data_IF_866154925581
#
_entry.id   IF_866154925581
#
_cell.length_a   1.000
_cell.length_b   1.000
_cell.length_c   1.000
_cell.angle_alpha   90.00
_cell.angle_beta   90.00
_cell.angle_gamma   90.00
#
_symmetry.space_group_name_H-M   'P 1'
#
loop_
_entity.id
_entity.type
_entity.pdbx_description
1 polymer ?
#
# COMPACT_ATOMS: atom_id res chain seq x y z
N UNK A 1 -28.91 -21.35 -20.69
CA UNK A 1 -30.48 -20.92 -19.38
C UNK A 1 -29.61 -22.02 -18.15
N UNK A 2 -27.70 -22.26 -18.95
CA UNK A 2 -26.83 -22.69 -17.55
C UNK A 2 -26.05 -21.69 -16.61
N UNK A 3 -26.15 -20.16 -16.95
CA UNK A 3 -25.19 -19.42 -16.66
C UNK A 3 -26.34 -18.64 -15.21
N UNK A 4 -27.32 -18.59 -15.02
CA UNK A 4 -28.05 -18.02 -14.29
C UNK A 4 -28.14 -18.60 -12.85
N UNK A 5 -27.42 -19.86 -12.66
CA UNK A 5 -27.37 -20.47 -11.70
C UNK A 5 -25.29 -20.64 -11.25
N UNK A 6 -25.25 -20.50 -12.17
CA UNK A 6 -23.16 -19.91 -11.67
C UNK A 6 -23.09 -18.87 -11.11
N UNK A 7 -24.25 -17.89 -11.80
CA UNK A 7 -23.33 -16.12 -11.36
C UNK A 7 -23.92 -16.49 -9.70
N UNK A 8 -24.74 -16.44 -9.01
CA UNK A 8 -25.34 -17.07 -7.96
C UNK A 8 -24.58 -17.85 -6.84
N UNK A 9 -23.65 -18.51 -7.07
CA UNK A 9 -22.42 -18.85 -6.94
C UNK A 9 -21.44 -18.17 -6.91
N UNK A 10 -21.30 -17.55 -7.82
CA UNK A 10 -19.89 -16.69 -7.86
C UNK A 10 -19.71 -15.75 -7.20
N UNK A 11 -21.32 -14.50 -6.96
CA UNK A 11 -20.98 -13.37 -6.51
C UNK A 11 -20.69 -13.61 -4.81
N UNK A 12 -21.03 -14.34 -3.59
CA UNK A 12 -20.59 -14.94 -2.86
C UNK A 12 -18.76 -15.11 -2.69
N UNK A 13 -18.15 -15.67 -3.82
CA UNK A 13 -16.96 -16.02 -3.86
C UNK A 13 -16.06 -14.88 -3.97
N UNK A 14 -16.42 -14.34 -5.07
CA UNK A 14 -15.77 -12.65 -5.52
C UNK A 14 -15.96 -11.73 -4.19
N UNK A 15 -17.01 -11.83 -3.49
CA UNK A 15 -17.95 -10.94 -2.30
C UNK A 15 -16.28 -11.14 -0.79
N UNK A 16 -16.09 -12.75 -0.88
CA UNK A 16 -15.38 -13.15 0.04
C UNK A 16 -13.90 -12.24 -0.68
N UNK A 17 -13.59 -12.11 -1.61
CA UNK A 17 -12.41 -12.04 -2.18
C UNK A 17 -12.24 -10.42 -2.20
N UNK A 18 -13.54 -9.79 -2.41
CA UNK A 18 -13.24 -8.27 -2.76
C UNK A 18 -12.97 -7.21 -0.69
N UNK A 19 -13.37 -8.41 -0.22
CA UNK A 19 -13.55 -7.95 1.63
C UNK A 19 -11.73 -8.03 2.19
N UNK A 20 -11.03 -8.75 1.22
CA UNK A 20 -9.82 -9.10 1.84
C UNK A 20 -8.66 -8.02 1.13
N UNK A 21 -9.49 -7.30 -0.14
CA UNK A 21 -8.58 -6.20 -0.41
C UNK A 21 -8.32 -4.74 0.06
N UNK A 22 -7.41 -4.20 0.59
CA UNK A 22 -7.32 -3.17 1.37
C UNK A 22 -6.91 -2.49 -0.02
N UNK A 23 -7.61 -0.93 0.34
CA UNK A 23 -7.72 0.04 -0.08
C UNK A 23 -7.68 1.01 0.10
N UNK A 24 -7.80 2.59 -0.28
CA UNK A 24 -7.34 3.60 0.70
C UNK A 24 -8.96 4.24 0.75
N UNK A 25 -9.15 4.82 1.93
CA UNK A 25 -10.24 5.80 1.99
C UNK A 25 -11.92 5.29 1.63
N UNK A 26 -12.60 6.30 1.38
CA UNK A 26 -13.68 6.46 1.23
C UNK A 26 -13.87 5.57 -0.38
N UNK A 27 -13.35 5.00 -1.08
CA UNK A 27 -13.26 4.50 -2.12
C UNK A 27 -13.14 3.02 -2.05
N UNK A 28 -13.09 2.20 -0.64
CA UNK A 28 -13.06 1.39 -0.68
C UNK A 28 -14.44 0.19 -0.79
N UNK A 29 -15.57 0.50 -0.20
CA UNK A 29 -16.84 -0.25 -1.09
C UNK A 29 -16.84 0.27 -2.45
N UNK A 30 -16.70 0.86 -3.15
CA UNK A 30 -16.75 1.34 -4.43
C UNK A 30 -15.56 0.22 -5.14
N UNK A 31 -14.45 0.26 -4.87
CA UNK A 31 -13.81 -0.78 -5.45
C UNK A 31 -14.01 -2.12 -5.91
N UNK A 32 -14.69 -2.78 -4.26
CA UNK A 32 -15.16 -4.10 -4.35
C UNK A 32 -16.72 -3.86 -5.30
N UNK A 33 -17.79 -2.93 -5.44
CA UNK A 33 -18.55 -3.00 -6.60
C UNK A 33 -18.20 -3.23 -7.58
N UNK A 34 -16.98 -1.99 -7.67
CA UNK A 34 -16.56 -2.13 -9.58
C UNK A 34 -15.91 -3.31 -9.80
N UNK A 35 -15.44 -3.94 -9.12
CA UNK A 35 -14.51 -5.40 -9.49
C UNK A 35 -15.86 -6.56 -9.26
N UNK A 36 -17.07 -6.41 -8.64
CA UNK A 36 -17.82 -7.29 -9.11
C UNK A 36 -18.21 -7.14 -10.11
N UNK A 37 -18.79 -5.99 -10.65
CA UNK A 37 -19.58 -5.38 -12.10
C UNK A 37 -18.59 -5.64 -12.98
N UNK A 38 -17.18 -5.76 -13.19
CA UNK A 38 -16.21 -5.79 -14.35
C UNK A 38 -15.92 -7.30 -14.00
N UNK A 39 -15.69 -7.84 -13.46
CA UNK A 39 -15.96 -9.50 -13.35
C UNK A 39 -17.01 -10.34 -13.97
N UNK A 40 -18.24 -9.56 -13.71
CA UNK A 40 -19.57 -10.12 -14.26
C UNK A 40 -20.17 -9.53 -15.45
N UNK A 41 -19.20 -8.68 -16.46
CA UNK A 41 -20.10 -7.78 -17.55
C UNK A 41 -20.48 -8.24 -19.10
N UNK A 42 -18.98 -8.76 -19.82
CA UNK A 42 -19.27 -8.66 -21.15
C UNK A 42 -18.54 -9.93 -21.51
N UNK A 43 -18.02 -10.75 -20.28
CA UNK A 43 -17.23 -11.73 -20.70
C UNK A 43 -16.11 -12.27 -21.74
N UNK A 44 -15.53 -10.58 -22.12
CA UNK A 44 -14.68 -10.26 -22.55
C UNK A 44 -13.37 -11.01 -22.35
N UNK A 45 -12.11 -11.24 -23.10
CA UNK A 45 -10.65 -11.89 -22.57
C UNK A 45 -10.38 -10.84 -21.21
N UNK A 46 -10.29 -9.93 -21.26
CA UNK A 46 -9.86 -8.70 -20.16
C UNK A 46 -10.56 -8.78 -19.24
N UNK A 47 -12.57 -8.90 -19.12
CA UNK A 47 -13.31 -8.72 -17.86
C UNK A 47 -12.81 -10.54 -17.47
N UNK A 48 -13.30 -11.61 -17.92
CA UNK A 48 -12.61 -13.01 -17.71
C UNK A 48 -11.40 -12.86 -16.99
N UNK A 49 -10.28 -12.47 -17.38
CA UNK A 49 -9.19 -12.16 -16.31
C UNK A 49 -9.42 -11.52 -14.90
N UNK A 50 -10.19 -11.08 -14.84
CA UNK A 50 -10.65 -10.10 -13.76
C UNK A 50 -11.41 -10.90 -12.70
N UNK A 51 -12.33 -12.21 -13.25
CA UNK A 51 -12.68 -12.92 -13.19
C UNK A 51 -11.81 -13.86 -12.22
N UNK A 52 -11.59 -14.60 -13.19
CA UNK A 52 -10.18 -15.75 -12.69
C UNK A 52 -9.27 -14.96 -11.62
N UNK A 53 -8.64 -13.78 -11.80
CA UNK A 53 -8.09 -13.35 -10.50
C UNK A 53 -8.79 -13.07 -9.13
N UNK A 54 -10.10 -12.77 -9.23
CA UNK A 54 -11.01 -12.80 -8.35
C UNK A 54 -11.37 -14.33 -7.45
N UNK A 55 -11.39 -15.56 -8.34
CA UNK A 55 -11.65 -16.65 -8.06
C UNK A 55 -10.18 -16.99 -7.70
N UNK A 56 -9.42 -17.00 -8.20
CA UNK A 56 -7.43 -17.20 -7.03
C UNK A 56 -7.65 -16.55 -6.06
N UNK A 57 -7.79 -15.68 -5.65
CA UNK A 57 -7.96 -14.66 -4.70
C UNK A 57 -9.23 -15.87 -3.44
N UNK A 58 -10.36 -15.55 -4.13
CA UNK A 58 -11.36 -16.58 -3.08
C UNK A 58 -10.61 -17.63 -2.63
N UNK A 59 -10.26 -18.34 -3.49
CA UNK A 59 -9.50 -19.90 -3.92
C UNK A 59 -8.54 -20.01 -2.24
N UNK A 60 -7.95 -19.18 -2.20
CA UNK A 60 -6.48 -18.69 -1.33
C UNK A 60 -7.13 -18.27 -0.15
N UNK A 61 -8.33 -17.41 -0.26
CA UNK A 61 -8.99 -17.43 1.49
C UNK A 61 -10.16 -18.57 1.99
N UNK A 62 -10.53 -19.28 0.73
CA UNK A 62 -11.37 -20.88 1.48
C UNK A 62 -9.99 -21.77 2.20
N UNK A 63 -8.98 -21.87 1.65
CA UNK A 63 -7.43 -22.57 2.00
C UNK A 63 -7.70 -23.70 1.50
N UNK A 64 -8.64 -23.57 0.07
CA UNK A 64 -8.29 -24.59 -1.31
C UNK A 64 -6.90 -24.77 -0.92
N UNK A 65 -6.31 -26.35 -2.04
CA UNK A 65 -5.64 -26.52 -2.15
C UNK A 65 -4.62 -25.67 -3.01
N UNK A 66 -2.88 -24.96 -3.10
CA UNK A 66 -2.58 -24.49 -3.85
C UNK A 66 -2.87 -24.63 -5.07
N UNK A 67 -2.64 -25.75 -5.61
CA UNK A 67 -2.34 -26.22 -6.94
C UNK A 67 -4.07 -25.35 -7.63
N UNK A 68 -5.38 -25.01 -7.20
CA UNK A 68 -5.81 -24.91 -7.31
C UNK A 68 -6.14 -22.79 -7.67
N UNK A 69 -5.84 -22.58 -6.73
CA UNK A 69 -4.89 -21.06 -6.64
C UNK A 69 -4.14 -20.79 -7.99
N UNK A 70 -3.10 -21.56 -7.95
CA UNK A 70 -2.24 -21.36 -8.86
C UNK A 70 -3.07 -21.52 -10.62
N UNK A 71 -3.89 -22.84 -10.49
CA UNK A 71 -4.41 -22.84 -12.09
C UNK A 71 -5.38 -21.45 -12.38
N UNK A 72 -6.41 -20.77 -11.03
CA UNK A 72 -6.43 -19.63 -11.65
C UNK A 72 -6.02 -18.42 -11.70
N UNK A 73 -5.06 -18.22 -10.91
CA UNK A 73 -3.73 -17.20 -11.40
C UNK A 73 -3.23 -17.55 -12.85
N UNK A 74 -2.81 -18.54 -13.21
CA UNK A 74 -2.17 -18.85 -14.85
C UNK A 74 -3.13 -18.82 -15.57
N UNK A 75 -4.67 -19.19 -15.21
CA UNK A 75 -5.89 -18.82 -16.23
C UNK A 75 -6.23 -17.23 -16.15
N UNK A 76 -6.21 -16.97 -15.19
CA UNK A 76 -5.81 -14.71 -15.76
C UNK A 76 -5.19 -14.54 -16.28
N UNK A 77 -4.11 -14.71 -16.39
CA UNK A 77 -2.27 -14.59 -16.74
C UNK A 77 -2.85 -14.70 -18.24
N UNK A 78 -3.22 -15.97 -18.53
CA UNK A 78 -3.71 -16.11 -20.23
C UNK A 78 -4.38 -15.42 -20.54
N UNK A 79 -5.65 -15.07 -19.67
CA UNK A 79 -6.46 -13.90 -20.30
C UNK A 79 -6.07 -12.79 -20.77
N UNK A 80 -5.37 -11.97 -19.61
CA UNK A 80 -4.73 -10.67 -19.59
C UNK A 80 -3.70 -10.64 -21.14
N UNK A 81 -2.57 -11.62 -21.08
CA UNK A 81 -2.19 -11.89 -22.44
C UNK A 81 -2.92 -12.01 -23.95
N UNK A 82 -3.90 -12.77 -23.70
CA UNK A 82 -5.13 -12.75 -25.05
C UNK A 82 -5.52 -11.64 -24.98
N UNK A 83 -6.14 -10.73 -24.38
CA UNK A 83 -6.30 -9.07 -23.98
C UNK A 83 -5.37 -8.28 -25.23
N UNK A 84 -4.47 -8.64 -25.00
CA UNK A 84 -3.36 -7.28 -25.69
C UNK A 84 -3.08 -7.90 -27.19
N UNK A 85 -3.84 -8.63 -27.86
CA UNK A 85 -3.54 -8.78 -29.54
C UNK A 85 -4.42 -7.70 -29.90
N UNK A 86 -4.31 -6.64 -29.53
CA UNK A 86 -4.88 -5.08 -30.32
C UNK A 86 -4.96 -3.93 -29.55
N UNK A 87 -5.76 -3.09 -30.35
CA UNK A 87 -5.50 -1.98 -29.39
C UNK A 87 -6.61 -1.81 -28.25
N UNK A 88 -5.36 -1.53 -27.18
CA UNK A 88 -6.19 -1.42 -25.86
C UNK A 88 -7.26 -0.40 -25.58
N UNK A 89 -8.68 -0.58 -25.06
CA UNK A 89 -9.50 0.45 -25.12
C UNK A 89 -9.48 0.60 -23.39
N UNK A 90 -10.07 2.06 -23.09
CA UNK A 90 -10.16 2.20 -21.83
C UNK A 90 -10.93 1.60 -21.27
N UNK A 91 -11.76 0.96 -21.29
CA UNK A 91 -12.87 -0.35 -20.50
C UNK A 91 -11.64 -1.75 -20.67
N UNK A 92 -10.53 -1.78 -21.42
CA UNK A 92 -9.92 -3.12 -21.35
C UNK A 92 -8.43 -2.51 -20.23
N UNK A 93 -8.09 -1.29 -20.15
CA UNK A 93 -7.07 -1.16 -19.46
C UNK A 93 -7.53 -0.81 -18.03
N UNK A 94 -9.00 -0.33 -17.55
CA UNK A 94 -9.86 -0.87 -16.22
C UNK A 94 -9.72 -2.31 -15.87
N UNK A 95 -10.20 -3.09 -16.80
CA UNK A 95 -9.88 -4.79 -16.60
C UNK A 95 -8.73 -4.71 -16.19
N UNK A 96 -7.98 -4.37 -17.29
CA UNK A 96 -5.97 -5.07 -16.79
C UNK A 96 -5.53 -3.94 -15.44
N UNK A 97 -6.07 -3.03 -15.19
CA UNK A 97 -5.64 -2.51 -13.35
C UNK A 97 -6.10 -3.56 -12.37
N UNK A 98 -7.72 -3.69 -12.70
CA UNK A 98 -8.47 -4.34 -11.73
C UNK A 98 -8.11 -5.74 -11.27
N UNK A 99 -7.80 -6.75 -12.98
CA UNK A 99 -6.97 -7.82 -12.58
C UNK A 99 -5.54 -7.92 -11.92
N UNK A 100 -4.94 -7.12 -12.41
CA UNK A 100 -3.61 -6.73 -12.43
C UNK A 100 -3.33 -6.75 -10.42
N UNK A 101 -4.19 -5.21 -10.03
CA UNK A 101 -4.21 -5.04 -8.24
C UNK A 101 -4.73 -6.67 -7.50
N UNK A 102 -5.82 -7.36 -8.00
CA UNK A 102 -6.04 -8.12 -7.12
C UNK A 102 -5.07 -9.84 -7.33
N UNK A 103 -4.24 -9.46 -8.47
CA UNK A 103 -3.34 -10.66 -8.17
C UNK A 103 -1.76 -9.98 -7.60
N UNK A 104 -2.00 -8.73 -7.38
CA UNK A 104 -0.54 -8.21 -6.43
C UNK A 104 -0.84 -8.23 -4.88
N UNK A 105 -2.04 -8.24 -4.57
CA UNK A 105 -3.26 -8.68 -3.85
C UNK A 105 -2.99 -10.13 -2.86
N UNK A 106 -2.92 -10.65 -4.25
CA UNK A 106 -3.00 -12.46 -3.75
C UNK A 106 -1.43 -12.43 -3.31
N UNK A 107 -0.52 -12.01 -4.19
CA UNK A 107 1.24 -12.59 -4.07
C UNK A 107 1.54 -11.95 -2.78
N UNK A 108 1.15 -10.57 -2.02
CA UNK A 108 1.06 -10.23 -1.17
C UNK A 108 0.79 -11.62 0.12
N UNK A 109 -0.45 -11.75 0.16
CA UNK A 109 -1.12 -12.46 1.07
C UNK A 109 -0.47 -13.78 0.82
N UNK A 110 -0.45 -14.33 -0.11
CA UNK A 110 0.14 -15.67 -0.31
C UNK A 110 1.93 -15.95 -0.20
N UNK A 111 2.59 -15.44 -0.12
CA UNK A 111 4.00 -14.73 -0.69
C UNK A 111 4.83 -13.51 -0.04
N UNK A 112 4.26 -12.91 0.60
CA UNK A 112 4.99 -11.76 1.24
C UNK A 112 6.44 -11.90 1.22
N UNK A 113 6.75 -12.63 2.10
CA UNK A 113 8.26 -13.46 2.72
C UNK A 113 8.98 -13.82 1.70
N UNK A 114 8.53 -14.21 0.20
CA UNK A 114 9.17 -15.38 -0.35
C UNK A 114 9.33 -14.75 -1.83
N UNK A 115 8.29 -13.83 -2.45
CA UNK A 115 8.62 -13.45 -3.67
C UNK A 115 8.02 -11.81 -3.55
N UNK A 116 8.73 -10.93 -4.65
CA UNK A 116 8.67 -9.89 -5.17
C UNK A 116 7.81 -9.70 -6.22
N UNK A 117 7.10 -10.47 -6.38
CA UNK A 117 5.91 -11.14 -7.72
C UNK A 117 4.59 -9.71 -7.68
N UNK A 118 4.18 -9.53 -6.45
CA UNK A 118 3.40 -8.59 -5.91
C UNK A 118 3.56 -7.20 -7.22
N UNK A 119 4.97 -6.48 -6.58
CA UNK A 119 5.68 -5.19 -7.30
C UNK A 119 5.50 -5.41 -8.91
N UNK A 120 5.21 -6.69 -9.61
CA UNK A 120 4.97 -6.57 -10.90
C UNK A 120 4.22 -6.08 -11.36
N UNK A 121 2.76 -6.51 -10.33
CA UNK A 121 1.18 -6.35 -10.53
C UNK A 121 0.52 -4.84 -10.50
N UNK A 122 1.60 -4.50 -9.31
CA UNK A 122 1.57 -3.10 -8.91
C UNK A 122 2.02 -2.47 -10.06
N UNK A 123 3.55 -2.30 -9.79
CA UNK A 123 3.98 -1.43 -11.18
C UNK A 123 3.27 -1.63 -12.41
N UNK A 124 2.79 -2.73 -12.76
CA UNK A 124 1.81 -2.47 -14.21
C UNK A 124 0.70 -2.01 -14.29
N UNK A 125 -0.37 -2.44 -13.45
CA UNK A 125 -0.84 -1.19 -12.88
C UNK A 125 -0.66 0.00 -13.31
N UNK A 126 0.06 0.71 -12.18
CA UNK A 126 0.58 2.13 -12.14
C UNK A 126 1.47 2.52 -13.58
N UNK A 127 1.63 1.43 -14.80
CA UNK A 127 1.90 2.22 -16.38
C UNK A 127 1.13 2.14 -16.96
N UNK A 128 -0.04 1.03 -16.87
CA UNK A 128 -1.68 1.43 -17.08
C UNK A 128 -2.48 2.44 -17.51
N UNK A 129 -2.15 2.76 -15.76
CA UNK A 129 -2.87 4.15 -15.67
C UNK A 129 -2.21 5.10 -16.20
N UNK A 130 -1.26 5.08 -16.47
CA UNK A 130 -0.54 6.49 -17.50
C UNK A 130 -0.38 6.63 -18.67
N UNK A 131 -0.21 5.12 -19.27
CA UNK A 131 -0.05 5.03 -20.73
C UNK A 131 -1.31 5.16 -21.23
N UNK A 132 -2.80 5.11 -20.57
CA UNK A 132 -4.00 4.96 -20.73
C UNK A 132 -4.62 6.58 -20.59
N UNK A 133 -3.52 7.41 -19.99
CA UNK A 133 -4.26 9.07 -19.90
C UNK A 133 -5.59 8.79 -18.57
N UNK A 134 -4.92 8.18 -17.72
CA UNK A 134 -5.94 8.00 -16.33
C UNK A 134 -5.20 8.85 -15.18
N UNK A 135 -4.28 9.09 -15.54
CA UNK A 135 -3.18 9.90 -14.52
C UNK A 135 -3.43 11.63 -14.36
N UNK A 136 -4.86 11.93 -14.06
CA UNK A 136 -5.19 13.01 -14.26
C UNK A 136 -6.49 13.71 -13.40
N UNK A 137 -6.51 14.81 -13.03
CA UNK A 137 -7.53 15.16 -12.36
C UNK A 137 -9.25 15.46 -13.12
N UNK A 138 -9.83 15.07 -12.35
CA UNK A 138 -11.51 14.90 -12.74
C UNK A 138 -12.02 13.39 -13.15
N UNK A 139 -11.33 13.05 -13.16
CA UNK A 139 -11.46 11.07 -13.76
C UNK A 139 -13.47 11.02 -12.87
N UNK A 140 -14.26 10.26 -14.06
CA UNK A 140 -15.41 9.44 -13.28
C UNK A 140 -15.24 8.91 -11.77
N UNK A 141 -16.20 8.91 -11.17
CA UNK A 141 -16.04 8.54 -9.67
C UNK A 141 -15.38 7.09 -9.89
N UNK A 142 -15.34 6.24 -10.35
CA UNK A 142 -15.30 4.12 -11.10
C UNK A 142 -13.74 4.63 -11.22
N UNK A 143 -13.59 5.11 -12.41
CA UNK A 143 -12.27 5.21 -12.40
C UNK A 143 -11.22 6.10 -11.55
N UNK A 144 -11.76 6.88 -10.88
CA UNK A 144 -10.81 7.46 -9.41
C UNK A 144 -10.68 6.90 -8.84
N UNK A 145 -12.05 5.79 -8.19
CA UNK A 145 -11.64 5.04 -7.11
C UNK A 145 -10.77 3.75 -7.74
N UNK A 146 -10.69 2.82 -8.96
CA UNK A 146 -9.28 2.44 -9.43
C UNK A 146 -8.51 2.64 -9.39
N UNK A 147 -8.03 3.66 -9.85
CA UNK A 147 -6.83 4.65 -10.18
C UNK A 147 -6.34 5.10 -8.41
N UNK A 148 -7.31 5.48 -7.66
CA UNK A 148 -6.94 5.79 -5.97
C UNK A 148 -5.86 4.29 -5.63
N UNK A 149 -6.77 3.34 -5.93
CA UNK A 149 -6.33 2.28 -5.31
C UNK A 149 -4.60 1.47 -5.87
N UNK A 150 -4.63 1.81 -7.27
CA UNK A 150 -3.19 1.92 -7.66
C UNK A 150 -2.02 2.50 -7.21
N UNK A 151 -2.81 4.59 -6.64
CA UNK A 151 -2.02 5.05 -5.88
C UNK A 151 -1.55 4.48 -4.62
N UNK A 152 -2.05 4.17 -4.01
CA UNK A 152 -1.99 3.42 -2.63
C UNK A 152 -1.31 2.47 -2.83
N UNK A 153 -1.26 1.48 -3.77
CA UNK A 153 0.18 0.59 -3.70
C UNK A 153 1.43 0.86 -4.45
N UNK A 154 1.07 1.75 -5.12
CA UNK A 154 2.27 2.86 -5.65
C UNK A 154 3.02 3.72 -4.78
N UNK A 155 2.18 4.15 -3.81
CA UNK A 155 3.18 5.00 -2.59
C UNK A 155 3.68 3.94 -1.95
N UNK A 156 3.31 2.73 -1.22
CA UNK A 156 3.66 2.26 -0.48
C UNK A 156 5.10 1.30 -0.66
N UNK A 157 4.90 0.79 -2.35
CA UNK A 157 5.70 0.13 -2.88
C UNK A 157 7.49 0.99 -2.84
N UNK A 158 7.33 2.85 -3.03
CA UNK A 158 8.43 3.04 -3.05
C UNK A 158 8.99 3.04 -1.48
N UNK A 159 8.16 3.11 -0.66
CA UNK A 159 8.33 2.99 1.16
C UNK A 159 9.48 1.76 1.05
N UNK A 160 8.48 0.44 0.66
CA UNK A 160 9.81 -0.87 0.74
C UNK A 160 10.79 -0.83 -0.27
N UNK A 161 11.07 -0.05 -1.56
CA UNK A 161 11.84 -0.11 -2.01
C UNK A 161 12.82 0.96 -1.65
N UNK A 162 12.86 1.74 -1.04
CA UNK A 162 13.23 2.48 -0.56
C UNK A 162 14.20 2.19 0.54
N UNK A 163 13.60 1.69 1.66
CA UNK A 163 14.50 0.86 2.47
C UNK A 163 14.99 -0.58 2.67
N UNK A 164 14.33 -1.36 2.02
CA UNK A 164 14.86 -2.74 1.56
C UNK A 164 16.04 -2.50 0.72
N UNK A 165 17.03 -3.13 0.85
CA UNK A 165 18.37 -3.33 -0.17
C UNK A 165 18.76 -2.02 -0.07
N UNK A 166 18.99 -1.07 0.21
CA UNK A 166 19.27 0.02 -0.33
C UNK A 166 20.82 0.03 -1.11
N UNK A 167 21.38 -0.64 -0.98
CA UNK A 167 23.16 -0.69 -0.95
C UNK A 167 23.26 -1.45 -2.32
N UNK A 168 22.17 -2.28 -2.58
CA UNK A 168 22.91 -3.31 -3.58
C UNK A 168 22.78 -2.17 -4.96
N UNK A 169 23.85 -1.27 -5.25
CA UNK A 169 23.75 -0.78 -6.98
C UNK A 169 24.30 -2.04 -7.82
N UNK A 170 23.36 -2.31 -8.18
CA UNK A 170 23.49 -3.57 -9.52
C UNK A 170 24.40 -2.84 -10.25
N UNK A 171 25.61 -3.47 -10.63
CA UNK A 171 26.11 -3.63 -11.77
C UNK A 171 25.13 -3.62 -12.87
N UNK A 172 24.77 -3.24 -14.10
CA UNK A 172 24.48 -2.88 -15.72
C UNK A 172 24.18 -4.51 -15.76
N UNK A 173 25.13 -4.94 -15.61
CA UNK A 173 25.74 -6.26 -16.37
C UNK A 173 24.77 -7.47 -15.51
N UNK A 174 24.83 -7.47 -14.39
CA UNK A 174 24.44 -8.42 -13.39
C UNK A 174 22.86 -7.67 -13.49
N UNK A 175 22.03 -7.36 -14.12
CA UNK A 175 20.54 -6.82 -13.59
C UNK A 175 19.65 -7.95 -14.67
N UNK A 176 20.48 -9.55 -15.01
CA UNK A 176 19.10 -10.48 -15.25
C UNK A 176 19.43 -11.12 -13.93
N UNK A 177 19.82 -11.07 -13.05
CA UNK A 177 19.52 -11.25 -11.85
C UNK A 177 18.75 -10.40 -10.49
N UNK A 178 18.37 -9.45 -10.74
CA UNK A 178 17.85 -8.52 -9.98
C UNK A 178 16.25 -8.29 -10.09
N UNK A 179 16.16 -8.67 -8.54
CA UNK A 179 14.86 -8.86 -8.27
C UNK A 179 13.62 -7.60 -8.50
N UNK A 180 14.27 -6.60 -9.27
CA UNK A 180 13.53 -5.42 -9.79
C UNK A 180 12.75 -5.69 -11.18
N UNK A 181 11.32 -5.43 -10.65
CA UNK A 181 10.42 -5.84 -11.72
C UNK A 181 10.77 -4.49 -12.70
N UNK A 182 10.93 -5.63 -14.02
CA UNK A 182 11.61 -4.36 -15.27
C UNK A 182 9.98 -3.02 -15.57
N UNK A 183 9.00 -4.14 -14.85
CA UNK A 183 7.66 -3.37 -15.40
C UNK A 183 8.08 -2.03 -14.24
N UNK A 184 8.43 -1.97 -13.04
CA UNK A 184 8.94 -0.55 -12.60
C UNK A 184 10.42 0.08 -13.24
N UNK A 185 10.28 1.52 -13.88
CA UNK A 185 10.89 1.97 -14.30
C UNK A 185 11.98 2.33 -13.78
N UNK A 186 13.60 1.74 -13.95
CA UNK A 186 14.52 1.65 -13.24
C UNK A 186 14.29 1.01 -11.84
N UNK A 187 13.47 0.33 -11.59
CA UNK A 187 13.58 -0.03 -10.32
C UNK A 187 12.52 0.51 -9.43
N UNK A 188 11.61 0.98 -10.07
CA UNK A 188 10.54 2.18 -8.85
C UNK A 188 9.44 2.26 -9.93
N UNK A 189 8.19 2.60 -8.89
CA UNK A 189 7.02 2.64 -9.42
C UNK A 189 6.78 3.89 -9.90
N UNK A 190 5.75 4.05 -10.78
CA UNK A 190 5.86 4.72 -11.66
C UNK A 190 5.05 6.39 -11.18
N UNK A 191 5.62 7.55 -11.69
CA UNK A 191 5.35 8.91 -10.84
C UNK A 191 4.13 8.97 -11.26
N UNK A 192 3.15 8.77 -10.72
CA UNK A 192 1.47 9.27 -11.06
C UNK A 192 1.49 10.92 -10.32
N UNK A 193 1.15 11.61 -11.14
CA UNK A 193 0.01 12.87 -10.74
C UNK A 193 -0.91 13.02 -10.50
N UNK A 194 -1.66 12.35 -10.70
CA UNK A 194 -3.52 12.57 -10.32
C UNK A 194 -3.05 12.48 -8.69
N UNK A 195 -4.12 13.19 -7.77
CA UNK A 195 -4.00 13.31 -6.49
C UNK A 195 -5.17 12.76 -5.86
N UNK A 196 -5.49 11.53 -6.44
CA UNK A 196 -6.80 10.96 -5.90
C UNK A 196 -7.08 11.22 -4.26
N UNK A 197 -5.75 11.46 -3.13
CA UNK A 197 -5.63 11.42 -1.84
C UNK A 197 -4.42 12.34 -1.61
N UNK A 198 -4.74 13.60 -0.98
CA UNK A 198 -4.07 14.58 -0.80
C UNK A 198 -2.69 14.22 0.20
N UNK A 199 -2.97 12.80 0.94
CA UNK A 199 -2.29 12.33 1.93
C UNK A 199 -1.26 11.35 1.62
N UNK A 200 -1.84 10.79 0.52
CA UNK A 200 -1.44 9.46 0.06
C UNK A 200 0.04 10.55 -0.96
N UNK A 201 -0.23 11.53 -1.69
CA UNK A 201 0.63 12.83 -2.45
C UNK A 201 1.69 12.93 -1.29
N UNK A 202 1.71 13.64 -0.10
CA UNK A 202 1.72 13.91 0.88
C UNK A 202 2.92 12.72 1.15
N UNK A 203 2.54 11.93 1.45
CA UNK A 203 3.38 10.17 1.92
C UNK A 203 4.33 9.93 0.73
N UNK A 204 4.19 9.78 -0.04
CA UNK A 204 5.03 9.71 -1.55
C UNK A 204 6.21 10.65 -1.29
N UNK A 205 5.85 12.06 -1.44
CA UNK A 205 6.66 13.14 -1.42
C UNK A 205 7.86 12.58 0.13
N UNK A 206 6.73 12.31 0.87
CA UNK A 206 8.04 12.25 2.39
C UNK A 206 8.99 11.11 2.14
N UNK A 207 8.33 9.81 1.54
CA UNK A 207 9.44 8.91 1.22
C UNK A 207 10.61 9.29 0.16
N UNK A 208 10.26 10.26 -0.83
CA UNK A 208 11.18 10.85 -1.62
C UNK A 208 12.31 11.78 -1.32
N UNK A 209 11.57 12.84 -0.32
CA UNK A 209 12.33 13.39 0.29
C UNK A 209 13.34 12.64 1.25
N UNK A 210 13.11 11.44 1.65
CA UNK A 210 14.55 10.62 2.93
C UNK A 210 15.79 11.21 2.59
N UNK A 211 16.69 11.59 2.85
CA UNK A 211 17.62 11.22 2.29
C UNK A 211 18.82 10.82 4.16
N UNK A 212 20.18 10.41 3.41
CA UNK A 212 21.07 9.85 4.93
C UNK A 212 22.03 11.05 5.10
N UNK A 213 22.37 11.65 6.58
CA UNK A 213 23.42 12.58 6.24
C UNK A 213 24.89 12.81 5.41
N UNK A 214 25.17 11.63 4.83
CA UNK A 214 26.25 11.34 3.66
C UNK A 214 26.07 11.28 2.24
N UNK A 215 24.28 12.16 1.71
CA UNK A 215 23.78 12.27 0.93
C UNK A 215 24.35 13.99 0.05
N UNK A 216 25.01 14.11 -0.94
CA UNK A 216 25.37 15.73 -1.21
C UNK A 216 23.99 16.63 -0.94
N UNK A 217 22.63 16.00 -1.05
CA UNK A 217 21.65 17.26 -1.22
C UNK A 217 21.35 17.28 0.13
N UNK A 218 21.60 16.76 1.26
CA UNK A 218 21.19 16.55 2.88
C UNK A 218 21.68 18.25 3.63
N UNK A 219 22.77 18.82 3.16
CA UNK A 219 23.35 19.86 3.40
C UNK A 219 22.70 21.10 3.06
N UNK A 220 21.64 20.59 2.03
CA UNK A 220 21.42 21.80 0.37
C UNK A 220 19.89 22.67 1.46
N UNK A 221 20.06 24.14 1.04
CA UNK A 221 19.07 24.63 1.72
C UNK A 221 17.67 24.11 0.99
N UNK A 222 17.65 24.11 -0.39
CA UNK A 222 16.64 23.53 -0.74
C UNK A 222 15.51 22.49 -0.38
N UNK A 223 16.77 21.71 0.26
CA UNK A 223 16.52 20.55 0.56
C UNK A 223 15.68 20.62 2.24
N UNK A 224 16.42 21.08 2.77
CA UNK A 224 15.36 21.64 4.00
C UNK A 224 14.22 22.38 3.72
N UNK A 225 14.30 23.26 3.17
CA UNK A 225 12.77 23.87 2.74
C UNK A 225 11.99 23.50 2.36
N UNK A 226 12.59 22.49 1.51
CA UNK A 226 11.18 21.19 1.05
C UNK A 226 10.70 20.39 2.28
N UNK A 227 11.72 20.10 2.95
CA UNK A 227 10.83 19.06 4.34
C UNK A 227 10.55 20.31 5.33
N UNK A 228 10.59 21.42 5.51
CA UNK A 228 10.04 22.26 6.11
C UNK A 228 8.38 22.55 5.31
N UNK A 229 8.46 22.59 4.23
CA UNK A 229 7.46 22.80 3.24
C UNK A 229 6.45 21.40 3.78
N UNK A 230 6.62 20.52 3.66
CA UNK A 230 6.42 19.26 3.11
C UNK A 230 5.26 18.93 5.29
N UNK A 231 6.27 19.04 5.96
CA UNK A 231 5.86 19.07 7.62
C UNK A 231 4.75 20.23 7.82
N UNK A 232 4.75 21.65 6.85
CA UNK A 232 3.78 22.18 7.49
C UNK A 232 2.72 21.87 6.51
N UNK A 233 2.59 21.79 5.35
CA UNK A 233 1.63 20.70 4.52
C UNK A 233 0.73 19.59 5.30
N UNK A 234 1.47 18.98 5.40
CA UNK A 234 1.05 18.00 6.69
C UNK A 234 0.57 17.76 8.03
N UNK A 235 1.01 19.27 8.55
CA UNK A 235 0.48 19.41 9.66
C UNK A 235 -0.86 20.39 9.87
N UNK A 236 -1.43 21.07 7.95
CA UNK A 236 -2.73 21.86 7.63
C UNK A 236 -3.63 20.83 7.09
N UNK A 237 -3.41 19.78 6.79
CA UNK A 237 -4.03 18.51 5.79
C UNK A 237 -5.24 18.37 6.24
N UNK A 238 -5.69 18.57 7.31
CA UNK A 238 -7.04 18.75 8.37
C UNK A 238 -7.86 19.37 8.56
N UNK A 239 -7.30 20.98 8.31
CA UNK A 239 -7.66 22.46 8.77
C UNK A 239 -8.92 22.84 8.16
N UNK A 240 -9.09 22.52 6.94
CA UNK A 240 -10.51 22.21 5.66
C UNK A 240 -11.68 21.74 6.52
N UNK A 241 -11.87 22.61 7.59
CA UNK A 241 -13.52 22.06 7.87
C UNK A 241 -14.80 22.63 6.84
N UNK A 242 -15.76 22.05 6.53
CA UNK A 242 -16.20 22.23 5.80
C UNK A 242 -16.77 23.72 5.81
N UNK A 243 -17.33 24.41 4.34
CA UNK A 243 -18.03 25.13 4.36
C UNK A 243 -19.57 25.08 5.20
N UNK A 244 -20.13 25.91 6.11
CA UNK A 244 -21.36 25.49 6.71
C UNK A 244 -22.80 25.51 6.28
N UNK A 245 -21.98 24.75 4.94
CA UNK A 245 -23.53 24.78 3.82
C UNK A 245 -23.56 23.73 2.96
N UNK A 246 -22.74 22.93 3.39
CA UNK A 246 -23.19 21.31 2.99
C UNK A 246 -24.19 20.48 3.86
N UNK A 247 -25.28 20.16 3.21
CA UNK A 247 -26.21 19.65 3.77
C UNK A 247 -25.97 18.18 4.76
N UNK A 248 -26.27 18.16 5.94
CA UNK A 248 -25.68 16.78 6.78
C UNK A 248 -26.36 15.52 5.83
N UNK A 249 -24.84 14.76 5.37
CA UNK A 249 -24.77 13.82 4.77
C UNK A 249 -23.65 13.09 5.20
N UNK A 250 -24.06 12.50 6.17
CA UNK A 250 -23.00 11.29 6.82
C UNK A 250 -21.43 11.43 6.15
N UNK A 251 -20.45 12.44 6.96
CA UNK A 251 -18.76 12.13 6.83
C UNK A 251 -19.06 10.81 7.31
N UNK A 252 -18.71 9.74 6.53
CA UNK A 252 -17.81 8.34 7.16
C UNK A 252 -17.19 8.82 8.19
N UNK A 253 -17.42 8.47 9.58
CA UNK A 253 -16.19 7.99 11.01
C UNK A 253 -15.03 7.49 10.57
N UNK A 254 -15.03 6.55 9.75
CA UNK A 254 -13.98 5.34 9.61
C UNK A 254 -12.76 6.08 8.76
N UNK A 255 -13.31 7.45 7.55
CA UNK A 255 -12.55 8.16 6.56
C UNK A 255 -11.41 8.72 6.98
N UNK A 256 -12.06 9.61 8.27
CA UNK A 256 -11.31 10.95 8.79
C UNK A 256 -10.17 9.76 9.77
N UNK A 257 -10.56 9.04 10.36
CA UNK A 257 -9.43 7.89 10.73
C UNK A 257 -8.27 7.61 10.34
N UNK A 258 -8.78 6.51 8.81
CA UNK A 258 -7.50 6.56 8.31
C UNK A 258 -6.35 7.36 7.57
N UNK A 259 -7.44 8.70 6.96
CA UNK A 259 -6.72 9.69 6.86
C UNK A 259 -5.54 10.75 8.01
N UNK A 260 -6.39 10.46 9.25
CA UNK A 260 -5.44 10.99 10.36
C UNK A 260 -4.78 9.63 10.82
N UNK A 261 -4.62 8.75 10.53
CA UNK A 261 -3.96 7.74 10.85
C UNK A 261 -2.59 7.79 9.75
N UNK A 262 -2.60 7.93 8.84
CA UNK A 262 -1.89 8.00 7.55
C UNK A 262 -1.04 9.63 8.35
N UNK A 263 -1.74 10.49 8.14
CA UNK A 263 -1.19 11.68 8.45
C UNK A 263 0.03 11.85 9.65
N UNK A 264 -0.82 11.12 10.74
CA UNK A 264 0.14 11.05 12.15
C UNK A 264 1.62 10.36 11.85
N UNK A 265 1.09 9.05 10.87
CA UNK A 265 2.37 8.16 10.57
C UNK A 265 3.73 9.14 9.42
N UNK A 266 3.13 9.72 8.64
CA UNK A 266 3.73 10.47 7.84
C UNK A 266 4.38 11.47 8.52
N UNK A 267 3.73 12.17 9.15
CA UNK A 267 4.23 13.21 10.39
C UNK A 267 5.41 12.50 11.10
N UNK A 268 5.40 12.16 11.77
CA UNK A 268 6.59 10.87 13.00
C UNK A 268 7.28 10.45 12.17
N UNK A 269 6.64 9.72 10.87
CA UNK A 269 7.98 9.21 9.85
C UNK A 269 9.10 10.10 8.68
N UNK A 270 7.92 11.27 8.55
CA UNK A 270 8.90 12.51 8.17
C UNK A 270 10.27 12.60 8.91
N UNK A 271 9.58 13.36 10.05
CA UNK A 271 10.59 13.61 11.21
C UNK A 271 11.73 12.87 11.64
N UNK A 272 11.47 11.51 11.76
CA UNK A 272 12.71 10.24 12.16
C UNK A 272 13.75 10.16 11.13
N UNK A 273 13.24 10.43 9.55
CA UNK A 273 13.85 10.17 8.27
C UNK A 273 14.36 11.75 8.00
N UNK A 274 14.39 13.19 8.46
CA UNK A 274 14.88 13.71 8.16
C UNK A 274 16.22 13.68 8.96
N UNK A 275 16.56 12.45 9.60
CA UNK A 275 18.22 13.08 10.21
C UNK A 275 18.59 14.40 11.07
N UNK A 276 17.61 14.38 11.50
CA UNK A 276 17.77 15.56 12.53
C UNK A 276 17.44 17.45 12.26
N UNK A 277 17.42 16.81 10.44
CA UNK A 277 16.96 18.20 10.29
C UNK A 277 15.87 19.07 10.85
N UNK A 278 14.36 18.05 10.65
CA UNK A 278 13.38 17.90 11.65
C UNK A 278 13.77 18.11 12.96
N UNK A 279 13.48 18.89 14.09
CA UNK A 279 13.41 18.88 15.33
C UNK A 279 12.26 17.44 15.56
N UNK A 280 12.86 16.86 16.94
CA UNK A 280 12.00 15.46 17.17
C UNK A 280 11.31 16.64 18.75
N UNK A 281 10.77 18.04 18.63
CA UNK A 281 10.01 18.58 19.91
C UNK A 281 9.15 17.86 20.40
N UNK A 282 8.15 18.72 21.35
CA UNK A 282 7.41 18.46 21.93
C UNK A 282 6.08 18.22 21.08
N UNK A 283 5.70 18.80 20.20
CA UNK A 283 4.61 17.98 18.86
C UNK A 283 4.42 17.04 18.25
N UNK A 284 6.21 16.49 18.29
CA UNK A 284 6.69 15.03 17.96
C UNK A 284 6.05 13.79 19.06
N UNK A 285 5.89 14.31 20.44
CA UNK A 285 5.51 13.51 21.14
C UNK A 285 4.53 13.43 21.57
N UNK A 286 3.43 14.86 20.89
CA UNK A 286 1.91 14.93 21.25
C UNK A 286 1.75 13.63 19.97
N UNK A 287 2.22 14.04 19.01
CA UNK A 287 1.51 13.11 17.92
C UNK A 287 1.86 11.34 17.64
N UNK A 288 2.90 10.99 18.62
CA UNK A 288 3.05 9.58 18.91
C UNK A 288 2.38 9.46 20.05
N UNK A 289 1.82 10.23 20.90
CA UNK A 289 0.41 9.84 22.20
C UNK A 289 -0.73 10.24 21.09
N UNK A 290 -0.92 10.47 20.70
CA UNK A 290 -2.45 10.56 19.87
C UNK A 290 -2.19 9.46 19.13
N UNK A 291 -1.13 8.84 18.50
CA UNK A 291 -1.24 7.54 17.50
C UNK A 291 -2.11 6.41 18.82
N UNK A 292 -1.29 6.58 20.39
CA UNK A 292 -1.34 5.58 20.80
C UNK A 292 -2.99 5.55 21.03
N UNK A 293 -3.48 6.49 21.24
CA UNK A 293 -4.78 6.83 21.86
C UNK A 293 -6.37 6.48 21.17
N UNK A 294 -5.44 6.50 19.51
CA UNK A 294 -6.03 6.23 18.42
C UNK A 294 -6.66 4.35 18.54
N UNK A 295 -4.96 3.77 18.07
CA UNK A 295 -4.88 2.51 18.51
C UNK A 295 -5.62 1.83 19.83
N UNK A 296 -5.82 2.42 20.40
CA UNK A 296 -6.85 1.41 21.44
C UNK A 296 -8.05 1.67 21.53
N UNK A 297 -8.87 2.58 20.56
CA UNK A 297 -9.88 2.82 20.59
C UNK A 297 -10.36 2.08 19.25
N UNK A 298 -9.18 1.85 17.76
CA UNK A 298 -9.56 0.88 17.06
C UNK A 298 -10.00 -0.51 17.28
N UNK A 299 -10.44 -1.16 16.46
CA UNK A 299 -11.04 -2.59 16.76
C UNK A 299 -10.27 -3.33 15.79
N UNK A 300 -9.46 -2.69 15.19
CA UNK A 300 -8.56 -3.92 14.08
C UNK A 300 -7.74 -2.74 12.88
N UNK A 301 -6.56 -2.54 12.19
CA UNK A 301 -5.93 -2.03 11.69
C UNK A 301 -5.60 -2.15 10.33
N UNK A 302 -6.11 -2.18 9.34
CA UNK A 302 -5.87 -3.22 7.98
C UNK A 302 -4.91 -2.53 7.45
N UNK A 303 -4.49 -1.32 7.91
CA UNK A 303 -2.67 -0.49 7.04
C UNK A 303 -1.55 -1.16 7.63
N UNK A 304 -0.79 -1.41 7.43
CA UNK A 304 0.49 -1.82 8.07
C UNK A 304 1.32 -1.32 8.09
N UNK A 305 1.64 0.20 7.02
CA UNK A 305 2.29 1.29 7.17
C UNK A 305 1.98 1.95 8.34
N UNK A 306 1.31 2.60 8.61
CA UNK A 306 0.85 3.56 10.05
C UNK A 306 1.27 2.59 11.16
N UNK A 307 0.85 1.16 11.39
CA UNK A 307 1.09 0.53 12.40
C UNK A 307 2.63 -0.04 12.65
N UNK A 308 3.55 0.08 11.29
CA UNK A 308 4.87 -0.20 11.45
C UNK A 308 5.57 1.28 11.85
N UNK A 309 5.48 2.48 11.79
CA UNK A 309 5.75 3.69 11.91
C UNK A 309 5.15 3.74 13.80
N UNK A 310 4.42 3.62 13.96
CA UNK A 310 3.58 4.09 15.39
C UNK A 310 4.28 2.63 16.29
N UNK A 311 4.41 1.44 15.65
CA UNK A 311 5.24 0.03 16.20
C UNK A 311 6.68 0.73 16.52
N UNK A 312 7.64 1.04 15.84
CA UNK A 312 8.80 1.69 15.59
C UNK A 312 8.75 2.66 17.30
N UNK A 313 7.39 3.62 17.39
CA UNK A 313 7.62 4.50 18.43
C UNK A 313 7.66 3.90 19.78
N UNK A 314 6.96 2.91 19.81
CA UNK A 314 6.73 1.94 21.54
C UNK A 314 8.10 2.30 22.01
N UNK A 315 7.67 3.20 23.17
CA UNK A 315 8.52 3.09 24.23
C UNK A 315 8.75 2.27 25.43
N UNK A 316 7.48 2.35 25.99
CA UNK A 316 6.96 1.43 27.21
C UNK A 316 6.25 0.35 26.73
N UNK A 317 6.61 -0.55 27.94
CA UNK A 317 6.09 -1.59 27.48
C UNK A 317 3.84 -1.48 27.52
N UNK A 318 3.73 -0.75 27.59
CA UNK A 318 1.93 -0.30 27.75
C UNK A 318 2.12 -0.16 25.76
N UNK A 319 2.36 0.69 25.34
CA UNK A 319 2.60 1.09 24.16
C UNK A 319 2.75 -0.11 23.30
N UNK A 320 4.10 -1.05 23.66
CA UNK A 320 3.98 -1.98 22.78
C UNK A 320 2.67 -3.04 23.25
N UNK A 321 2.34 -3.17 24.13
CA UNK A 321 1.12 -4.49 24.42
C UNK A 321 -0.15 -3.38 23.54
N UNK A 322 -0.23 -2.62 23.46
CA UNK A 322 -1.34 -1.87 22.94
C UNK A 322 -1.12 -2.09 21.19
N UNK A 323 0.26 -1.92 20.49
CA UNK A 323 0.67 -2.68 19.44
C UNK A 323 0.48 -4.44 18.80
N UNK A 324 0.72 -5.10 19.96
CA UNK A 324 0.79 -6.26 20.05
C UNK A 324 -0.94 -6.50 19.70
N UNK A 325 -1.80 -6.16 21.06
CA UNK A 325 -3.40 -6.50 21.08
C UNK A 325 -4.05 -5.65 19.46
N UNK A 326 -3.73 -4.61 18.78
CA UNK A 326 -4.63 -4.21 17.43
C UNK A 326 -4.10 -5.58 16.77
N UNK A 327 -2.68 -5.64 16.38
CA UNK A 327 -2.23 -6.77 15.46
C UNK A 327 -2.82 -8.21 15.85
N UNK A 328 -2.99 -8.29 17.02
CA UNK A 328 -3.77 -9.96 16.86
C UNK A 328 -5.11 -10.14 16.60
N UNK A 329 -6.01 -8.82 17.15
CA UNK A 329 -7.46 -8.40 16.93
C UNK A 329 -7.57 -8.09 15.19
N UNK A 330 -6.74 -7.47 14.90
CA UNK A 330 -6.45 -7.55 13.21
C UNK A 330 -6.15 -8.69 12.21
N UNK A 331 -5.81 -9.51 13.30
CA UNK A 331 -4.75 -11.49 12.18
C UNK A 331 -6.27 -12.15 12.82
N UNK A 332 -7.08 -11.76 13.86
CA UNK A 332 -8.29 -12.58 14.19
C UNK A 332 -9.00 -12.68 13.04
N UNK A 333 -9.27 -11.32 12.71
CA UNK A 333 -10.12 -11.29 10.70
C UNK A 333 -9.40 -11.81 9.54
N UNK A 334 -9.95 -12.81 9.72
CA UNK A 334 -9.16 -13.77 8.48
C UNK A 334 -9.19 -12.91 6.99
N UNK A 335 -9.63 -11.71 6.65
CA UNK A 335 -9.85 -10.92 5.89
C UNK A 335 -8.55 -10.24 5.74
N UNK A 336 -7.61 -10.07 6.93
CA UNK A 336 -6.28 -9.02 6.96
C UNK A 336 -4.75 -9.89 7.02
N UNK A 337 -4.27 -10.66 6.41
CA UNK A 337 -3.61 -11.91 6.64
C UNK A 337 -1.80 -11.05 6.73
N UNK A 338 -1.44 -9.57 6.17
CA UNK A 338 -0.26 -9.51 6.18
C UNK A 338 0.20 -8.60 6.95
N UNK A 339 -0.68 -8.76 8.37
CA UNK A 339 -0.03 -7.85 10.09
C UNK A 339 1.21 -9.13 10.11
N UNK A 340 1.37 -10.06 9.55
CA UNK A 340 2.48 -10.86 10.21
C UNK A 340 3.74 -10.52 9.72
N UNK A 341 4.02 -9.59 8.37
CA UNK A 341 4.99 -9.20 8.09
C UNK A 341 5.57 -7.80 8.97
N UNK A 342 4.54 -6.89 9.67
CA UNK A 342 4.49 -5.72 10.16
C UNK A 342 5.25 -6.65 11.59
N UNK A 343 4.68 -7.52 12.33
CA UNK A 343 4.55 -7.71 13.65
C UNK A 343 6.19 -7.93 13.84
N UNK A 344 6.64 -9.38 12.79
CA UNK A 344 8.20 -9.00 13.29
C UNK A 344 9.21 -7.93 12.71
N UNK A 345 8.55 -7.06 12.08
CA UNK A 345 9.92 -5.54 11.99
C UNK A 345 9.57 -5.01 12.96
N UNK A 346 8.53 -4.61 13.70
CA UNK A 346 8.59 -4.12 14.76
C UNK A 346 9.10 -4.70 15.67
N UNK A 347 8.77 -5.93 16.40
CA UNK A 347 9.53 -6.98 17.19
C UNK A 347 11.31 -7.02 17.04
N UNK A 348 11.43 -6.97 15.46
CA UNK A 348 13.36 -6.95 15.42
C UNK A 348 13.70 -5.61 15.90
N UNK A 349 12.88 -4.19 15.39
CA UNK A 349 13.11 -3.04 15.88
C UNK A 349 13.09 -2.70 17.35
N UNK A 350 12.30 -3.90 18.22
CA UNK A 350 12.20 -3.40 19.80
C UNK A 350 13.50 -4.12 20.47
N UNK A 351 13.69 -5.58 19.88
CA UNK A 351 14.92 -6.26 20.24
C UNK A 351 16.43 -5.37 19.96
N UNK A 352 16.14 -4.81 18.81
CA UNK A 352 17.50 -3.70 18.44
C UNK A 352 17.46 -2.91 19.80
N UNK A 353 16.36 -1.66 19.76
CA UNK A 353 16.84 -1.19 20.46
C UNK A 353 16.98 -1.51 22.56
N UNK A 354 16.37 -2.71 22.79
CA UNK A 354 16.64 -3.05 23.94
C UNK A 354 17.87 -3.50 24.06
N UNK A 355 18.95 -4.30 22.68
CA UNK A 355 20.21 -4.58 22.70
C UNK A 355 21.55 -3.82 22.83
N UNK A 356 21.12 -2.63 21.54
CA UNK A 356 22.15 -1.93 21.29
C UNK A 356 21.72 -0.05 21.66
N UNK A 357 22.77 0.08 22.40
CA UNK A 357 22.95 1.59 22.67
C UNK A 357 23.71 2.72 21.70
N UNK A 358 23.86 2.57 21.11
CA UNK A 358 24.51 3.16 19.42
C UNK A 358 23.52 4.19 18.94
N UNK A 359 23.16 5.24 18.72
CA UNK A 359 22.33 5.91 18.07
C UNK A 359 22.73 5.33 16.25
N UNK A 360 22.13 4.74 15.95
CA UNK A 360 21.87 4.30 14.34
C UNK A 360 20.56 5.83 13.74
N UNK A 361 21.21 6.35 12.35
CA UNK A 361 20.32 7.11 12.15
C UNK A 361 19.23 5.93 11.51
N UNK A 362 17.60 6.54 11.69
CA UNK A 362 16.46 5.87 11.26
C UNK A 362 16.73 4.96 10.20
N UNK A 363 16.71 6.04 9.01
CA UNK A 363 16.09 4.77 7.83
C UNK A 363 17.17 4.03 7.29
N UNK A 364 18.99 4.43 8.03
CA UNK A 364 19.81 2.85 7.98
C UNK A 364 19.23 2.11 8.67
N UNK A 365 18.47 2.39 9.70
CA UNK A 365 18.05 1.19 10.91
C UNK A 365 16.74 0.25 10.54
N UNK A 366 16.56 0.83 9.60
CA UNK A 366 14.79 0.55 8.98
C UNK A 366 15.73 -0.27 7.96
N UNK A 367 16.76 0.51 7.00
CA UNK A 367 17.42 -0.19 5.99
C UNK A 367 18.03 -2.15 6.55
N UNK A 368 18.37 -1.74 7.22
CA UNK A 368 19.17 -3.17 8.02
C UNK A 368 18.17 -4.15 8.31
N UNK A 369 17.21 -3.78 8.87
CA UNK A 369 16.24 -4.73 9.69
C UNK A 369 15.02 -4.83 8.63
N UNK A 370 14.83 -4.32 7.57
CA UNK A 370 14.33 -4.74 6.57
C UNK A 370 14.79 -5.84 5.28
N UNK A 371 16.01 -5.72 5.10
CA UNK A 371 17.03 -6.44 4.46
C UNK A 371 17.41 -7.66 5.61
N UNK A 372 17.71 -8.22 6.71
CA UNK A 372 18.00 -8.92 7.20
C UNK A 372 16.40 -9.49 7.53
N UNK A 373 14.78 -9.38 8.06
CA UNK A 373 13.95 -9.90 8.37
C UNK A 373 13.40 -10.47 6.55
N UNK A 374 14.01 -9.68 5.49
CA UNK A 374 12.77 -10.01 4.54
C UNK A 374 13.89 -10.84 3.07
N UNK A 375 13.22 -11.63 2.68
CA UNK A 375 14.58 -12.16 1.30
C UNK A 375 13.98 -11.55 -0.07
N UNK A 376 12.96 -11.03 -0.06
CA UNK A 376 12.36 -10.07 -1.43
C UNK A 376 11.42 -8.69 -0.53
N UNK A 377 11.22 -8.13 -1.62
CA UNK A 377 10.82 -6.52 -1.42
C UNK A 377 9.32 -7.11 -0.19
N UNK A 378 9.04 -6.05 1.22
CA UNK A 378 8.08 -6.69 1.91
C UNK A 378 7.29 -5.52 0.98
N UNK A 379 6.06 -6.04 1.30
CA UNK A 379 4.40 -5.47 1.25
C UNK A 379 4.07 -4.57 2.65
N UNK A 380 4.04 -3.44 2.66
CA UNK A 380 3.44 -2.60 4.02
C UNK A 380 2.09 -1.95 3.57
N UNK A 381 1.10 -2.89 3.05
CA UNK A 381 -0.02 -2.92 2.07
C UNK A 381 -1.61 -3.45 2.93
#
# INVERSE_FOLDING_TARGET
MLLGNSFHLLQPVIQTASYSITSFGHDAPRVRELLIQIALSDFSPSSTAVLKSALALASFHRANPPQTTAQYKVAALRKLAGSTQGRISVTDSACHIAAGMILSTLEIQQNSMKSSHWLWYACGAAKIVKTAGLDVDNLDHDTAALVGWVHYYNTLSRFSLRHWQPHITLDPDDAADSFHPVVCGNGQPESLTGAPHEILYLLSEAFNAVTVPSDPRYETKAHRSHLEILDWKLRNLEKKVPDNNASADTTHPGFDLVVELYRLSTLIYLRRASAGILQLDQKFTTWVGQAFELLEQLPACQWPFPLLVFGCEAESDRQRTIILEVMERTTENMQYRNIATVKRVVETVWVQKDLYTEDMNYVRKLGVILSSTHKSVPAFI
#
